data_IF_904669028935
#
_entry.id   IF_904669028935
#
_cell.length_a   1.000
_cell.length_b   1.000
_cell.length_c   1.000
_cell.angle_alpha   90.00
_cell.angle_beta   90.00
_cell.angle_gamma   90.00
#
_symmetry.space_group_name_H-M   'P 1'
#
loop_
_entity.id
_entity.type
_entity.pdbx_description
1 polymer ?
#
# COMPACT_ATOMS: atom_id res chain seq x y z
N UNK A 1 -4.96 13.07 0.88
CA UNK A 1 -4.36 12.63 2.01
C UNK A 1 -2.81 11.69 1.57
N UNK A 2 -1.67 11.83 1.66
CA UNK A 2 -0.34 10.92 1.53
C UNK A 2 -0.47 9.89 2.97
N UNK A 3 -0.12 8.83 2.67
CA UNK A 3 0.04 7.89 3.92
C UNK A 3 1.30 7.31 4.22
N UNK A 4 2.01 7.43 5.11
CA UNK A 4 3.13 7.44 5.54
C UNK A 4 3.36 6.00 5.29
N UNK A 5 4.67 6.38 5.17
CA UNK A 5 5.50 4.72 5.95
C UNK A 5 4.82 3.70 6.78
N UNK A 6 4.71 2.15 6.73
CA UNK A 6 4.26 1.93 7.80
C UNK A 6 2.80 1.53 8.15
N UNK A 7 2.29 2.63 7.33
CA UNK A 7 0.87 2.83 7.23
C UNK A 7 -0.21 1.50 7.27
N UNK A 8 -0.80 1.09 7.94
CA UNK A 8 -1.43 -0.38 8.18
C UNK A 8 -3.17 0.10 7.07
N UNK A 9 -3.35 -0.86 6.22
CA UNK A 9 -4.57 -0.96 5.45
C UNK A 9 -5.42 -2.07 5.54
N UNK A 10 -6.37 -2.34 5.86
CA UNK A 10 -7.08 -3.34 5.57
C UNK A 10 -6.79 -4.47 6.72
N UNK A 11 -6.62 -3.97 7.87
CA UNK A 11 -6.27 -4.62 9.19
C UNK A 11 -5.06 -5.44 9.18
N UNK A 12 -4.11 -4.61 8.76
CA UNK A 12 -2.65 -5.01 8.32
C UNK A 12 -2.26 -6.11 7.13
N UNK A 13 -3.49 -6.27 6.19
CA UNK A 13 -3.39 -6.93 5.28
C UNK A 13 -2.37 -6.13 4.21
N UNK A 14 -1.98 -5.17 4.16
CA UNK A 14 -1.26 -4.09 3.19
C UNK A 14 -0.18 -2.79 4.26
N UNK A 15 1.04 -2.72 4.07
CA UNK A 15 1.70 -2.09 5.11
C UNK A 15 2.39 -0.82 4.02
N UNK A 16 2.23 0.16 3.61
CA UNK A 16 2.57 1.53 3.07
C UNK A 16 3.73 1.46 2.83
N UNK A 17 4.81 0.82 2.26
CA UNK A 17 6.33 1.10 2.03
C UNK A 17 6.22 2.55 1.24
N UNK A 18 6.01 3.06 0.46
CA UNK A 18 6.21 4.84 -0.08
C UNK A 18 5.38 5.28 -0.83
N UNK A 19 5.09 6.32 -1.12
CA UNK A 19 4.21 7.10 -2.58
C UNK A 19 5.14 6.52 -3.59
N UNK A 20 4.60 6.26 -5.04
CA UNK A 20 5.14 6.09 -6.22
C UNK A 20 4.78 6.78 -6.87
N UNK A 21 3.74 7.55 -6.93
CA UNK A 21 3.08 9.18 -7.69
C UNK A 21 1.84 9.56 -7.97
N UNK A 22 1.56 10.22 -7.74
CA UNK A 22 0.29 11.15 -8.04
C UNK A 22 -0.79 11.49 -9.01
N UNK A 23 -1.69 11.30 -9.28
CA UNK A 23 -2.62 11.08 -10.83
C UNK A 23 -4.00 11.78 -10.54
N UNK A 24 -4.93 12.55 -11.57
CA UNK A 24 -5.72 12.31 -11.81
C UNK A 24 -7.16 11.66 -10.66
N UNK A 25 -6.94 10.56 -10.57
CA UNK A 25 -7.84 8.92 -9.98
C UNK A 25 -6.72 8.85 -8.36
N UNK A 26 -6.21 9.63 -7.99
CA UNK A 26 -5.43 9.42 -6.70
C UNK A 26 -3.90 9.01 -6.68
N UNK A 27 -3.41 8.64 -5.56
CA UNK A 27 -2.44 8.25 -5.10
C UNK A 27 -1.83 6.73 -5.49
N UNK A 28 -0.65 6.61 -5.74
CA UNK A 28 -0.15 5.09 -6.11
C UNK A 28 0.88 4.94 -4.95
N UNK A 29 0.98 3.69 -4.15
CA UNK A 29 1.71 3.53 -3.33
C UNK A 29 2.50 2.27 -3.37
N UNK A 30 3.72 2.27 -3.22
CA UNK A 30 4.16 0.73 -3.22
C UNK A 30 3.72 0.22 -1.27
N UNK A 31 3.48 -1.37 -1.77
CA UNK A 31 3.21 -1.76 0.11
C UNK A 31 3.53 -3.20 -0.44
N UNK A 32 3.63 -3.60 0.91
CA UNK A 32 3.90 -5.20 1.30
C UNK A 32 2.65 -5.69 1.84
N UNK A 33 2.25 -6.37 0.70
CA UNK A 33 0.40 -7.48 1.21
C UNK A 33 1.28 -8.53 1.74
N UNK A 34 0.42 -8.86 3.00
CA UNK A 34 0.46 -9.75 4.01
C UNK A 34 -0.51 -11.22 3.46
N UNK A 35 -0.14 -12.29 2.80
CA UNK A 35 -1.11 -13.09 2.47
C UNK A 35 -1.62 -14.32 3.81
N UNK A 36 -2.70 -14.96 3.61
CA UNK A 36 -3.58 -15.50 4.65
C UNK A 36 -2.79 -17.04 4.71
N UNK A 37 -1.76 -17.04 3.98
CA UNK A 37 -0.66 -18.30 3.68
C UNK A 37 0.78 -17.94 4.49
N UNK A 38 0.62 -17.02 4.80
CA UNK A 38 2.40 -16.17 5.32
C UNK A 38 2.88 -15.84 4.35
N UNK A 39 2.59 -15.50 3.29
CA UNK A 39 3.87 -14.83 2.21
C UNK A 39 3.42 -13.46 1.98
N UNK A 40 4.62 -12.92 1.63
CA UNK A 40 4.53 -11.23 1.42
C UNK A 40 4.55 -11.17 -0.09
N UNK A 41 4.22 -10.04 -0.45
CA UNK A 41 4.22 -9.97 -1.99
C UNK A 41 4.33 -8.61 -2.14
N UNK A 42 5.47 -7.45 -2.72
CA UNK A 42 5.16 -6.07 -3.18
C UNK A 42 4.39 -5.63 -4.00
N UNK A 43 3.93 -5.18 -3.89
CA UNK A 43 2.48 -4.44 -4.75
C UNK A 43 2.45 -3.16 -4.78
N UNK A 44 1.80 -2.72 -6.41
CA UNK A 44 1.39 -1.38 -6.29
C UNK A 44 0.31 -1.21 -6.23
N UNK A 45 -0.41 -0.23 -4.55
CA UNK A 45 -1.98 0.02 -4.84
C UNK A 45 -1.99 1.13 -5.49
N UNK A 46 -3.58 1.35 -5.83
CA UNK A 46 -4.10 2.75 -6.07
C UNK A 46 -5.31 3.36 -4.80
N UNK A 47 -4.92 4.66 -4.38
CA UNK A 47 -5.91 4.92 -3.29
C UNK A 47 -6.24 6.50 -3.87
N UNK A 48 -7.28 6.72 -3.77
CA UNK A 48 -8.09 8.02 -4.62
C UNK A 48 -9.89 7.86 -4.38
#
# INVERSE_FOLDING_TARGET
>A
MNLPEGYSLKDGYYIIQGELGTGGFGTTYKATRHLPNGQEEIVAIKIG
#
